data_IF_448165755924
#
_entry.id   IF_448165755924
#
_cell.length_a   1.000
_cell.length_b   1.000
_cell.length_c   1.000
_cell.angle_alpha   90.00
_cell.angle_beta   90.00
_cell.angle_gamma   90.00
#
_symmetry.space_group_name_H-M   'P 1'
#
loop_
_entity.id
_entity.type
_entity.pdbx_description
1 polymer ?
#
# COMPACT_ATOMS: atom_id res chain seq x y z
N UNK A 1 24.74 14.25 -5.36
CA UNK A 1 22.96 13.75 -6.11
C UNK A 1 22.33 14.31 -7.14
N UNK A 2 22.67 15.38 -7.77
CA UNK A 2 21.33 15.95 -8.91
C UNK A 2 21.99 15.15 -10.09
N UNK A 3 23.32 15.17 -10.48
CA UNK A 3 23.87 14.27 -11.93
C UNK A 3 23.97 13.33 -11.74
N UNK A 4 23.58 12.36 -10.57
CA UNK A 4 23.20 10.51 -10.20
C UNK A 4 21.91 10.25 -10.80
N UNK A 5 20.69 11.20 -9.96
CA UNK A 5 19.52 11.15 -9.86
C UNK A 5 18.90 11.61 -11.67
N UNK A 6 19.38 12.76 -12.21
CA UNK A 6 18.94 13.15 -13.87
C UNK A 6 19.57 11.66 -14.40
N UNK A 7 20.65 11.65 -14.15
CA UNK A 7 21.31 9.99 -15.08
C UNK A 7 20.62 8.54 -14.55
N UNK A 8 19.54 8.37 -13.44
CA UNK A 8 18.62 7.70 -13.20
C UNK A 8 17.47 7.73 -13.47
N UNK A 9 16.90 9.62 -13.85
CA UNK A 9 15.58 9.59 -14.77
C UNK A 9 15.50 8.89 -16.28
N UNK A 10 16.99 8.77 -16.98
CA UNK A 10 17.16 8.74 -18.18
C UNK A 10 17.48 6.92 -18.64
N UNK A 11 17.83 6.60 -17.56
CA UNK A 11 18.48 5.10 -17.62
C UNK A 11 16.85 4.50 -18.15
N UNK A 12 16.91 3.89 -19.24
CA UNK A 12 16.30 2.75 -19.79
C UNK A 12 16.08 1.14 -19.53
N UNK A 13 17.18 0.98 -18.49
CA UNK A 13 17.54 -0.27 -17.84
C UNK A 13 16.68 -0.02 -15.97
N UNK A 14 16.13 -0.82 -15.55
CA UNK A 14 15.54 -0.26 -14.46
C UNK A 14 16.21 -0.95 -13.35
N UNK A 15 17.38 -1.94 -13.82
CA UNK A 15 18.40 -1.95 -12.60
C UNK A 15 19.87 -1.08 -12.31
N UNK A 16 20.19 -0.42 -13.62
CA UNK A 16 21.11 0.43 -13.88
C UNK A 16 20.64 1.98 -12.94
N UNK A 17 18.95 2.35 -13.03
CA UNK A 17 18.54 3.12 -12.66
C UNK A 17 18.08 3.09 -11.09
N UNK A 18 18.22 1.67 -10.57
CA UNK A 18 17.45 1.39 -9.05
C UNK A 18 19.40 1.85 -8.34
N UNK A 19 20.29 1.32 -9.19
CA UNK A 19 21.61 1.81 -9.07
C UNK A 19 22.05 3.61 -8.21
N UNK A 20 21.64 4.00 -9.74
CA UNK A 20 22.05 5.24 -9.68
C UNK A 20 21.36 6.34 -8.41
N UNK A 21 19.84 5.84 -8.22
CA UNK A 21 19.22 6.62 -7.43
C UNK A 21 20.12 6.17 -5.90
N UNK A 22 20.23 4.75 -5.65
CA UNK A 22 20.74 4.43 -4.72
C UNK A 22 22.19 5.25 -4.48
N UNK A 23 22.82 5.20 -5.17
CA UNK A 23 23.87 6.12 -5.04
C UNK A 23 24.06 8.16 -5.14
N UNK A 24 22.48 8.48 -5.79
CA UNK A 24 22.14 10.03 -5.33
C UNK A 24 21.94 9.81 -4.33
N UNK A 25 21.15 9.16 -3.01
CA UNK A 25 20.48 9.25 -2.18
C UNK A 25 21.73 9.29 -0.79
N UNK A 26 23.01 8.23 -1.05
CA UNK A 26 23.99 8.37 -0.51
C UNK A 26 24.47 9.51 -0.16
N UNK A 27 24.63 10.05 -1.31
CA UNK A 27 26.14 11.35 -1.17
C UNK A 27 25.71 12.38 -0.20
N UNK A 28 26.95 12.24 0.60
CA UNK A 28 27.43 12.97 1.68
C UNK A 28 26.49 14.42 1.50
N UNK A 29 25.60 15.13 3.04
CA UNK A 29 25.40 15.88 2.69
C UNK A 29 23.94 16.14 1.90
N UNK A 30 23.39 15.40 1.26
CA UNK A 30 22.57 15.54 0.60
C UNK A 30 20.99 15.98 1.08
N UNK A 31 20.96 15.51 2.21
CA UNK A 31 19.65 15.68 3.45
C UNK A 31 19.88 17.22 3.43
N UNK A 32 20.44 18.06 3.24
CA UNK A 32 20.39 19.99 3.09
C UNK A 32 19.74 20.18 2.58
N UNK A 33 19.16 19.39 1.13
CA UNK A 33 18.49 19.98 0.19
C UNK A 33 17.06 18.91 0.22
N UNK A 34 16.33 18.90 1.48
CA UNK A 34 15.74 18.21 1.86
C UNK A 34 14.61 18.15 0.83
N UNK A 35 13.89 18.93 -0.28
CA UNK A 35 12.68 18.56 -1.17
C UNK A 35 13.50 18.08 -2.05
N UNK A 36 14.37 18.15 -3.00
CA UNK A 36 15.32 17.64 -4.01
C UNK A 36 15.96 16.45 -3.06
N UNK A 37 15.78 16.28 -2.35
CA UNK A 37 15.97 14.48 -1.88
C UNK A 37 15.05 13.97 -2.05
N UNK A 38 13.79 14.79 -1.17
CA UNK A 38 12.25 14.10 -1.35
C UNK A 38 11.44 14.07 -2.83
N UNK A 39 12.52 14.37 -4.00
CA UNK A 39 11.96 14.69 -5.24
C UNK A 39 12.90 12.99 -5.79
N UNK A 40 13.97 13.05 -5.50
CA UNK A 40 14.67 12.16 -5.98
C UNK A 40 14.10 10.92 -5.32
N UNK A 41 13.71 10.82 -3.88
CA UNK A 41 12.97 9.31 -3.69
C UNK A 41 12.01 8.72 -3.77
N UNK A 42 10.98 9.90 -4.72
CA UNK A 42 9.78 9.60 -4.92
C UNK A 42 9.97 8.92 -6.84
N UNK A 43 11.17 9.46 -7.30
CA UNK A 43 11.23 9.05 -8.29
C UNK A 43 11.64 7.77 -8.63
N UNK A 44 13.18 7.97 -7.41
CA UNK A 44 13.42 5.98 -6.85
C UNK A 44 11.94 5.24 -6.46
N UNK A 45 11.10 5.42 -5.68
CA UNK A 45 10.11 4.96 -5.39
C UNK A 45 9.39 4.12 -6.74
N UNK A 46 8.73 5.16 -7.38
CA UNK A 46 8.26 5.02 -8.43
C UNK A 46 8.51 3.81 -9.39
N UNK A 47 10.00 3.97 -9.72
CA UNK A 47 10.79 2.67 -10.41
C UNK A 47 11.09 1.45 -9.94
N UNK A 48 10.72 1.66 -8.18
CA UNK A 48 10.92 0.40 -7.74
C UNK A 48 9.57 -0.45 -7.79
N UNK A 49 8.64 0.00 -7.92
CA UNK A 49 7.09 0.10 -7.85
C UNK A 49 7.31 -0.83 -9.26
N UNK A 50 7.49 0.00 -10.21
CA UNK A 50 7.83 -0.90 -11.95
C UNK A 50 8.33 -1.94 -11.59
N UNK A 51 9.14 -2.22 -11.19
CA UNK A 51 10.38 -3.73 -10.51
C UNK A 51 9.87 -4.56 -9.77
N UNK A 52 7.91 -3.60 -9.51
CA UNK A 52 7.40 -5.15 -8.41
C UNK A 52 8.13 -5.37 -7.09
N UNK A 53 9.23 -4.34 -6.25
CA UNK A 53 10.19 -4.85 -5.11
C UNK A 53 8.97 -3.38 -4.45
N UNK A 54 7.85 -4.08 -3.60
CA UNK A 54 6.53 -3.09 -3.20
C UNK A 54 7.40 -2.68 -2.08
N UNK A 55 8.11 -3.46 -1.09
CA UNK A 55 8.90 -3.10 -0.09
C UNK A 55 9.36 -1.91 0.14
N UNK A 56 10.44 -1.88 -0.83
CA UNK A 56 11.11 -0.95 -0.81
C UNK A 56 10.60 0.23 -1.34
N UNK A 57 10.06 0.41 -2.43
CA UNK A 57 9.11 1.33 -3.00
C UNK A 57 8.45 2.01 -1.64
N UNK A 58 7.52 1.48 -0.97
CA UNK A 58 7.00 1.84 0.18
C UNK A 58 7.83 2.89 0.99
N UNK A 59 8.86 2.20 1.67
CA UNK A 59 9.86 3.15 2.01
C UNK A 59 10.37 4.44 1.77
N UNK A 60 10.86 4.27 0.39
CA UNK A 60 10.97 5.74 -0.60
C UNK A 60 10.00 6.60 -0.75
N UNK A 61 8.75 6.29 -0.87
CA UNK A 61 7.72 7.43 -1.39
C UNK A 61 6.89 7.57 0.28
N UNK A 62 7.27 6.91 1.40
CA UNK A 62 6.58 7.61 2.29
C UNK A 62 7.65 8.56 3.26
N UNK A 63 8.70 8.48 3.07
CA UNK A 63 9.79 9.00 3.02
C UNK A 63 10.02 10.39 2.92
N UNK A 64 9.52 10.24 1.35
CA UNK A 64 9.32 11.55 0.22
C UNK A 64 8.15 12.47 0.66
N UNK A 65 7.25 11.74 0.93
CA UNK A 65 5.53 12.06 1.63
C UNK A 65 5.73 13.35 2.63
N UNK A 66 6.95 12.37 3.72
CA UNK A 66 6.86 13.33 5.19
C UNK A 66 7.15 14.49 4.99
N UNK A 67 7.89 14.75 3.65
CA UNK A 67 9.20 15.72 3.08
C UNK A 67 7.70 16.77 2.22
N UNK A 68 7.05 16.56 1.41
CA UNK A 68 5.71 16.98 0.85
C UNK A 68 4.71 17.32 1.30
N UNK A 69 4.62 17.22 2.69
CA UNK A 69 3.13 17.30 3.59
C UNK A 69 3.06 19.07 3.77
N UNK A 70 4.04 19.43 3.48
CA UNK A 70 4.63 21.43 3.39
C UNK A 70 3.13 22.04 2.67
N UNK A 71 2.53 22.92 3.01
CA UNK A 71 1.38 23.54 2.66
C UNK A 71 1.68 23.76 0.76
N UNK A 72 3.01 24.26 0.50
CA UNK A 72 3.37 24.15 -0.84
C UNK A 72 3.57 23.07 -1.61
N UNK A 73 3.52 21.74 -1.17
CA UNK A 73 4.11 21.08 -1.89
C UNK A 73 3.00 20.07 -2.35
N UNK A 74 2.00 20.39 -2.41
CA UNK A 74 0.59 19.42 -2.10
C UNK A 74 0.54 18.82 -3.54
N UNK A 75 1.24 19.34 -4.65
CA UNK A 75 1.01 18.67 -5.96
C UNK A 75 2.18 17.09 -5.98
N UNK A 76 3.04 17.54 -5.00
CA UNK A 76 3.94 16.08 -4.84
C UNK A 76 3.46 15.20 -3.84
N UNK A 77 2.86 15.88 -3.07
CA UNK A 77 2.00 15.04 -1.38
C UNK A 77 1.43 13.87 -2.30
N UNK A 78 0.48 14.92 -3.13
CA UNK A 78 -0.73 13.89 -3.64
C UNK A 78 -0.01 12.72 -4.47
N UNK A 79 0.98 12.87 -5.62
CA UNK A 79 1.79 12.12 -6.18
C UNK A 79 2.48 10.80 -5.35
N UNK A 80 2.92 11.32 -4.49
CA UNK A 80 3.63 10.36 -3.75
C UNK A 80 2.66 9.08 -2.97
N UNK A 81 0.91 10.12 -2.33
CA UNK A 81 0.27 9.44 -1.59
C UNK A 81 -0.13 8.66 -3.22
N UNK A 82 -0.27 8.97 -4.33
CA UNK A 82 -1.02 8.30 -5.42
C UNK A 82 0.26 6.87 -5.45
N UNK A 83 1.33 7.25 -5.95
CA UNK A 83 2.03 5.80 -5.77
C UNK A 83 2.67 4.92 -4.65
N UNK A 84 2.30 5.60 -3.58
CA UNK A 84 1.70 4.66 -2.26
C UNK A 84 0.82 3.58 -2.38
N UNK A 85 -0.49 4.19 -2.43
CA UNK A 85 -1.40 3.19 -3.12
C UNK A 85 -1.49 2.11 -4.18
N UNK A 86 -0.74 2.55 -5.31
CA UNK A 86 -0.20 1.73 -6.10
C UNK A 86 0.72 0.73 -5.63
N UNK A 87 2.14 0.66 -4.59
CA UNK A 87 2.32 -0.47 -4.30
C UNK A 87 1.87 -1.29 -3.05
N UNK A 88 0.31 -1.28 -3.42
CA UNK A 88 -0.61 -1.99 -2.66
C UNK A 88 -0.06 -1.42 -0.89
N UNK A 89 0.10 -0.91 -0.52
CA UNK A 89 -0.20 -0.32 1.16
C UNK A 89 -1.73 -0.10 0.92
N UNK A 90 -2.26 -0.29 0.15
CA UNK A 90 -3.87 -0.64 0.46
C UNK A 90 -4.07 -1.90 0.22
N UNK A 91 -2.88 -2.73 0.73
CA UNK A 91 -3.28 -4.37 0.57
C UNK A 91 -2.28 -4.62 1.98
N UNK A 92 -2.67 -4.54 3.40
CA UNK A 92 -2.06 -4.96 4.23
C UNK A 92 -1.52 -6.26 3.82
N UNK A 93 -0.03 -6.32 3.81
CA UNK A 93 0.66 -7.85 4.05
C UNK A 93 0.10 -7.54 5.88
N UNK A 94 0.14 -9.43 5.38
CA UNK A 94 -1.04 -9.71 6.77
C UNK A 94 -0.51 -9.87 8.10
N UNK A 95 -1.37 -8.69 9.02
CA UNK A 95 -1.28 -8.96 10.17
C UNK A 95 -1.68 -10.32 10.43
N UNK A 96 -1.53 -11.55 9.82
CA UNK A 96 -2.11 -12.75 10.13
C UNK A 96 -1.92 -13.46 12.18
N UNK A 97 -2.76 -12.98 12.17
CA UNK A 97 -2.86 -12.88 14.00
C UNK A 97 -4.34 -13.51 14.31
N UNK A 98 -5.25 -14.44 13.68
CA UNK A 98 -6.16 -14.88 13.63
C UNK A 98 -6.05 -16.12 12.89
N UNK A 99 -6.62 -17.25 13.31
CA UNK A 99 -6.86 -18.74 12.50
C UNK A 99 -6.69 -18.89 11.24
N UNK A 100 -7.80 -17.63 10.27
CA UNK A 100 -8.47 -17.60 9.25
C UNK A 100 -7.48 -16.71 8.25
N UNK A 101 -6.49 -16.22 9.21
CA UNK A 101 -5.16 -16.06 8.10
C UNK A 101 -5.45 -14.50 7.64
N UNK A 102 -6.48 -13.62 8.26
CA UNK A 102 -7.48 -12.64 7.84
C UNK A 102 -6.25 -11.43 8.53
N UNK A 103 -6.27 -10.43 7.56
CA UNK A 103 -6.21 -8.73 8.59
C UNK A 103 -7.38 -8.69 9.51
N UNK A 104 -7.07 -7.87 10.68
CA UNK A 104 -8.52 -7.68 11.24
C UNK A 104 -9.19 -7.32 10.86
N UNK A 105 -9.29 -5.55 9.58
CA UNK A 105 -10.21 -5.36 8.87
C UNK A 105 -10.75 -6.26 8.34
N UNK A 106 -10.08 -7.21 7.41
CA UNK A 106 -10.56 -8.03 6.52
C UNK A 106 -11.70 -9.29 7.11
N UNK A 107 -11.19 -9.71 8.45
CA UNK A 107 -11.88 -10.69 9.46
C UNK A 107 -13.65 -9.68 9.59
N UNK A 108 -13.68 -8.23 9.93
CA UNK A 108 -14.38 -7.50 10.26
C UNK A 108 -15.12 -7.71 9.28
N UNK A 109 -14.54 -7.49 7.50
CA UNK A 109 -15.88 -7.26 6.21
C UNK A 109 -16.46 -8.93 6.93
N UNK A 110 -15.72 -9.97 6.47
CA UNK A 110 -16.54 -10.85 6.44
C UNK A 110 -17.24 -11.70 7.77
N UNK A 111 -17.18 -11.14 8.80
CA UNK A 111 -17.95 -11.50 9.68
C UNK A 111 -19.23 -10.71 9.36
N UNK A 112 -19.35 -9.49 8.92
CA UNK A 112 -20.44 -8.55 8.53
C UNK A 112 -21.11 -8.83 7.58
N UNK A 113 -20.24 -9.47 6.37
CA UNK A 113 -20.76 -10.25 5.79
C UNK A 113 -21.51 -11.87 6.03
N UNK A 114 -21.14 -12.32 7.07
CA UNK A 114 -21.49 -13.67 7.10
C UNK A 114 -22.73 -13.38 8.00
N UNK A 115 -23.00 -12.16 8.66
CA UNK A 115 -24.45 -11.88 9.27
C UNK A 115 -25.33 -11.18 8.37
N UNK A 116 -24.71 -10.98 7.32
CA UNK A 116 -26.03 -10.66 5.74
C UNK A 116 -26.09 -9.43 5.59
N UNK A 117 -25.47 -8.30 6.14
CA UNK A 117 -24.83 -7.46 5.60
C UNK A 117 -24.74 -7.22 4.21
N UNK A 118 -24.99 -6.22 3.33
CA UNK A 118 -24.74 -5.64 2.02
C UNK A 118 -22.92 -5.07 1.95
N UNK A 119 -22.48 -4.96 0.38
CA UNK A 119 -21.32 -4.17 0.78
C UNK A 119 -21.19 -2.78 1.09
N UNK A 120 -22.64 -2.06 0.56
CA UNK A 120 -23.10 -0.89 0.84
C UNK A 120 -23.38 -0.56 2.23
N UNK A 121 -23.64 -1.46 2.84
CA UNK A 121 -23.95 -1.55 4.55
C UNK A 121 -22.84 -1.51 4.99
N UNK A 122 -21.66 -2.64 5.07
CA UNK A 122 -20.68 -2.63 5.51
C UNK A 122 -20.15 -1.67 4.88
N UNK A 123 -19.56 -1.22 4.11
CA UNK A 123 -18.79 0.14 3.21
C UNK A 123 -19.60 1.64 4.25
N UNK A 124 -20.57 1.69 4.70
CA UNK A 124 -21.34 2.51 5.75
C UNK A 124 -20.56 2.59 7.07
N UNK A 125 -20.72 1.11 7.81
CA UNK A 125 -20.32 0.90 9.25
C UNK A 125 -18.87 0.83 9.35
N UNK A 126 -18.05 0.83 8.42
CA UNK A 126 -16.94 0.86 8.43
C UNK A 126 -15.57 1.86 7.71
N UNK A 127 -16.71 3.22 7.29
CA UNK A 127 -16.04 4.28 6.85
C UNK A 127 -15.24 4.26 5.54
N UNK A 128 -15.74 2.89 4.94
CA UNK A 128 -14.87 2.51 3.44
C UNK A 128 -15.88 3.02 2.21
N UNK A 129 -15.43 2.61 1.08
CA UNK A 129 -16.08 2.81 -0.14
C UNK A 129 -16.67 1.35 0.04
N UNK A 130 -18.30 1.25 -0.91
CA UNK A 130 -18.17 -0.41 -1.46
C UNK A 130 -17.36 -0.81 -2.55
N UNK A 131 -16.71 -0.06 -3.45
CA UNK A 131 -15.71 -0.49 -4.02
C UNK A 131 -14.88 -1.29 -3.32
N UNK A 132 -14.16 -0.66 -2.44
CA UNK A 132 -13.25 -1.34 -1.45
C UNK A 132 -13.48 -2.59 -0.73
N UNK A 133 -15.06 -2.44 -0.55
CA UNK A 133 -15.52 -4.13 0.32
C UNK A 133 -15.78 -4.86 -0.77
N UNK A 134 -15.98 -4.44 -1.66
CA UNK A 134 -15.88 -5.29 -3.07
C UNK A 134 -14.75 -6.40 -3.27
N UNK A 135 -13.51 -5.30 -3.51
CA UNK A 135 -11.88 -6.09 -3.40
C UNK A 135 -11.61 -6.62 -2.35
N UNK A 136 -12.03 -6.36 -0.95
CA UNK A 136 -11.55 -6.92 0.04
C UNK A 136 -12.44 -8.52 0.03
N UNK A 137 -13.38 -8.53 -0.22
CA UNK A 137 -14.15 -9.36 -0.55
C UNK A 137 -13.60 -10.72 -1.56
N UNK A 138 -13.06 -10.52 -2.65
CA UNK A 138 -12.34 -11.33 -3.47
C UNK A 138 -11.24 -11.72 -2.82
N UNK A 139 -10.54 -11.13 -2.49
CA UNK A 139 -9.15 -11.46 -1.51
C UNK A 139 -9.81 -12.22 0.37
N UNK A 140 -10.51 -11.96 0.40
CA UNK A 140 -11.00 -12.90 1.65
C UNK A 140 -11.47 -14.54 0.99
N UNK A 141 -12.15 -14.60 -0.17
CA UNK A 141 -12.61 -15.53 -0.36
C UNK A 141 -11.58 -16.62 -1.11
N UNK A 142 -10.38 -15.96 -1.90
CA UNK A 142 -9.20 -16.68 -2.21
C UNK A 142 -8.25 -17.12 -1.25
N UNK A 143 -8.24 -16.24 0.53
CA UNK A 143 -7.44 -16.53 1.48
C UNK A 143 -8.64 -17.98 2.12
N UNK A 144 -9.58 -18.04 1.82
CA UNK A 144 -10.73 -18.65 3.26
C UNK A 144 -10.79 -20.12 2.35
N UNK A 145 -10.36 -20.13 0.25
CA UNK A 145 -10.58 -20.92 -0.06
C UNK A 145 -12.08 -21.23 -0.25
N UNK A 146 -12.48 -20.12 -0.26
CA UNK A 146 -14.47 -20.14 -0.62
C UNK A 146 -14.22 -19.33 -2.19
N UNK A 147 -15.68 -19.87 -2.56
CA UNK A 147 -16.30 -18.97 -3.77
C UNK A 147 -17.08 -18.32 -3.44
N UNK A 148 -18.25 -18.42 -2.67
CA UNK A 148 -20.01 -17.99 -2.47
C UNK A 148 -20.00 -16.95 -1.15
N UNK A 149 -20.56 -16.20 -1.02
CA UNK A 149 -20.75 -15.57 0.26
C UNK A 149 -21.65 -16.30 1.28
N UNK A 150 -22.32 -17.75 1.04
CA UNK A 150 -23.15 -18.13 1.63
C UNK A 150 -22.06 -18.96 2.70
N UNK A 151 -20.87 -19.33 1.95
CA UNK A 151 -20.17 -20.51 2.48
C UNK A 151 -19.03 -19.93 3.70
N UNK A 152 -19.56 -18.35 3.53
CA UNK A 152 -18.16 -17.46 4.90
C UNK A 152 -18.80 -17.86 6.39
N UNK A 153 -20.09 -18.54 6.87
CA UNK A 153 -20.35 -18.47 8.00
C UNK A 153 -19.56 -19.69 8.18
N UNK A 154 -19.54 -20.81 7.34
CA UNK A 154 -18.93 -22.27 7.99
C UNK A 154 -17.22 -21.76 7.87
N UNK A 155 -17.20 -21.12 7.57
CA UNK A 155 -15.56 -20.84 6.96
C UNK A 155 -14.73 -19.94 7.88
N UNK A 156 -15.81 -19.28 8.69
CA UNK A 156 -15.22 -18.44 9.60
C UNK A 156 -15.56 -19.42 10.80
N UNK A 157 -16.48 -20.39 11.29
CA UNK A 157 -16.59 -21.81 12.04
C UNK A 157 -17.50 -20.62 12.86
N UNK A 158 -18.24 -21.12 14.44
CA UNK A 158 -18.78 -20.73 15.64
C UNK A 158 -17.91 -19.57 15.78
N UNK A 159 -18.28 -17.92 16.01
CA UNK A 159 -17.98 -16.95 17.07
C UNK A 159 -17.63 -17.81 18.25
N UNK A 160 -16.05 -17.18 18.75
CA UNK A 160 -16.11 -17.45 19.88
C UNK A 160 -17.13 -16.93 21.02
N UNK A 161 -17.75 -17.36 21.48
CA UNK A 161 -19.19 -17.04 22.43
C UNK A 161 -18.26 -16.08 23.58
N UNK A 162 -18.67 -14.25 23.46
CA UNK A 162 -18.59 -13.57 24.61
C UNK A 162 -18.62 -13.83 25.81
N UNK A 163 -18.49 -14.89 26.69
CA UNK A 163 -18.43 -14.93 27.88
C UNK A 163 -18.22 -13.51 28.60
#
# INVERSE_FOLDING_TARGET
MLLEASAALCAEDDRDALRRFALALDTPGADRWRFDHARVRLAHGERLRRARATVRARAQLAAALEVFEEPDARPWAERARNELRATGASRPRADASNTHGLSAQKLEIARLAASGLTNKQIAERLLLSHRTVGAHRYQIYERLGITSRTMLRDALGPAPEQG
#
